data_IF_883761081993
#
_entry.id   IF_883761081993
#
_cell.length_a   1.000
_cell.length_b   1.000
_cell.length_c   1.000
_cell.angle_alpha   90.00
_cell.angle_beta   90.00
_cell.angle_gamma   90.00
#
_symmetry.space_group_name_H-M   'P 1'
#
loop_
_entity.id
_entity.type
_entity.pdbx_description
1 polymer ?
#
# COMPACT_ATOMS: atom_id res chain seq x y z
N UNK A 1 -20.91 -7.73 26.97
CA UNK A 1 -19.22 -7.42 27.00
C UNK A 1 -18.42 -7.43 25.51
N UNK A 2 -18.89 -8.40 24.87
CA UNK A 2 -18.52 -7.91 23.23
C UNK A 2 -18.37 -6.69 21.99
N UNK A 3 -19.54 -6.19 22.40
CA UNK A 3 -20.29 -4.87 21.72
C UNK A 3 -19.24 -3.96 22.13
N UNK A 4 -19.04 -3.96 23.12
CA UNK A 4 -17.72 -2.82 23.84
C UNK A 4 -16.50 -2.71 23.34
N UNK A 5 -15.82 -3.99 23.07
CA UNK A 5 -14.49 -4.41 22.33
C UNK A 5 -14.69 -3.54 20.91
N UNK A 6 -15.67 -4.67 20.54
CA UNK A 6 -15.77 -3.77 18.61
C UNK A 6 -15.97 -2.29 18.51
N UNK A 7 -16.49 -1.67 19.24
CA UNK A 7 -16.59 0.15 19.36
C UNK A 7 -15.56 0.32 19.88
N UNK A 8 -14.99 0.19 20.49
CA UNK A 8 -13.38 1.09 20.53
C UNK A 8 -12.67 0.69 19.36
N UNK A 9 -12.01 -0.47 18.95
CA UNK A 9 -11.44 -1.06 18.00
C UNK A 9 -11.83 -0.19 16.74
N UNK A 10 -13.11 -0.20 16.35
CA UNK A 10 -13.36 0.94 15.24
C UNK A 10 -13.37 2.12 15.37
N UNK A 11 -13.12 2.73 16.87
CA UNK A 11 -13.00 4.18 17.16
C UNK A 11 -11.59 4.50 16.98
N UNK A 12 -10.36 3.49 17.51
CA UNK A 12 -9.15 3.47 17.68
C UNK A 12 -8.59 3.32 16.01
N UNK A 13 -9.71 2.64 15.11
CA UNK A 13 -9.21 2.35 13.55
C UNK A 13 -9.74 3.69 13.14
N UNK A 14 -10.65 4.47 13.50
CA UNK A 14 -11.30 5.87 13.29
C UNK A 14 -10.11 6.45 13.41
N UNK A 15 -9.44 6.54 14.67
CA UNK A 15 -8.15 7.85 15.03
C UNK A 15 -7.41 7.19 13.89
N UNK A 16 -6.79 6.05 13.99
CA UNK A 16 -5.63 6.08 13.08
C UNK A 16 -5.54 6.51 11.44
N UNK A 17 -6.75 6.34 10.93
CA UNK A 17 -7.39 6.54 9.46
C UNK A 17 -7.28 8.33 9.46
N UNK A 18 -7.91 8.79 10.46
CA UNK A 18 -7.86 10.61 10.41
C UNK A 18 -6.41 11.14 10.84
N UNK A 19 -5.71 10.35 11.44
CA UNK A 19 -4.47 11.29 11.37
C UNK A 19 -3.32 10.65 10.84
N UNK A 20 -3.98 9.31 9.53
CA UNK A 20 -2.98 9.42 8.38
C UNK A 20 -3.32 10.54 7.51
N UNK A 21 -4.80 10.67 7.30
CA UNK A 21 -5.34 11.50 6.86
C UNK A 21 -4.96 13.65 6.39
N UNK A 22 -4.97 13.29 7.92
CA UNK A 22 -3.95 14.80 8.17
C UNK A 22 -2.50 15.02 7.83
N UNK A 23 -1.98 13.87 8.34
CA UNK A 23 -0.53 13.90 7.54
C UNK A 23 -0.49 13.82 6.18
N UNK A 24 -1.44 12.96 5.55
CA UNK A 24 -1.17 13.02 4.22
C UNK A 24 -1.57 14.12 3.90
N UNK A 25 -2.51 14.91 4.09
CA UNK A 25 -2.68 16.47 3.57
C UNK A 25 -1.57 17.44 3.74
N UNK A 26 -0.63 17.74 5.14
CA UNK A 26 0.14 18.29 5.21
C UNK A 26 1.42 18.06 4.84
N UNK A 27 1.44 16.63 4.14
CA UNK A 27 2.61 16.17 2.90
C UNK A 27 2.77 16.69 1.63
N UNK A 28 0.94 16.36 1.00
CA UNK A 28 0.80 16.86 -0.01
C UNK A 28 0.70 18.35 -0.47
N UNK A 29 0.91 19.15 0.63
CA UNK A 29 0.87 20.68 0.75
C UNK A 29 2.60 21.09 0.93
N UNK A 30 3.27 20.74 1.68
CA UNK A 30 4.82 20.96 1.99
C UNK A 30 5.16 20.26 0.66
N UNK A 31 5.33 18.89 0.36
CA UNK A 31 5.92 17.85 -1.04
C UNK A 31 5.66 18.11 -2.17
N UNK A 32 4.27 18.50 -2.62
CA UNK A 32 3.19 17.73 -3.57
C UNK A 32 2.90 16.77 -3.42
N UNK A 33 1.93 16.55 -4.42
CA UNK A 33 0.84 15.45 -4.38
C UNK A 33 1.96 13.83 -4.89
N UNK A 34 3.13 14.11 -5.58
CA UNK A 34 3.75 13.50 -5.73
C UNK A 34 4.77 13.18 -5.54
N UNK A 35 5.46 12.98 -4.27
CA UNK A 35 6.50 13.06 -3.54
C UNK A 35 6.16 11.85 -2.92
N UNK A 36 7.47 10.97 -3.14
CA UNK A 36 7.31 9.23 -2.31
C UNK A 36 6.55 9.04 -0.82
N UNK A 37 7.67 9.70 -0.30
CA UNK A 37 6.86 9.86 1.21
C UNK A 37 5.06 9.65 1.34
N UNK A 38 4.22 10.39 0.06
CA UNK A 38 2.84 10.71 -0.02
C UNK A 38 2.93 8.74 -0.45
N UNK A 39 3.44 8.10 -0.99
CA UNK A 39 2.58 6.38 -1.44
C UNK A 39 2.97 5.79 -0.17
N UNK A 40 4.22 5.86 0.54
CA UNK A 40 4.22 5.36 1.87
C UNK A 40 3.39 5.59 2.97
N UNK A 41 2.93 6.59 3.08
CA UNK A 41 1.81 6.80 3.73
C UNK A 41 0.28 6.30 3.09
N UNK A 42 -0.15 6.34 2.25
CA UNK A 42 -0.65 5.68 1.49
C UNK A 42 -0.96 4.07 1.56
N UNK A 43 0.28 3.74 1.15
CA UNK A 43 0.52 2.63 1.49
C UNK A 43 0.43 1.93 2.75
N UNK A 44 0.20 2.50 3.80
CA UNK A 44 -0.19 2.18 5.15
C UNK A 44 -1.16 2.23 5.21
N UNK A 45 -1.54 3.19 5.01
CA UNK A 45 -3.25 3.26 4.91
C UNK A 45 -4.03 2.15 3.75
N UNK A 46 -4.03 1.81 2.98
CA UNK A 46 -4.15 0.68 2.35
C UNK A 46 -4.03 -0.90 3.19
N UNK A 47 -2.73 -0.78 3.75
CA UNK A 47 -2.84 -2.18 4.48
C UNK A 47 -3.95 -2.24 5.88
N UNK A 48 -3.84 -0.79 5.85
CA UNK A 48 -4.82 -0.92 7.62
C UNK A 48 -5.96 -1.31 7.25
N UNK A 49 -6.35 -0.59 6.02
CA UNK A 49 -8.00 -0.77 5.41
C UNK A 49 -8.27 -2.53 5.27
N UNK A 50 -6.99 -3.46 4.42
CA UNK A 50 -6.78 -4.43 4.46
C UNK A 50 -6.82 -5.41 5.42
N UNK A 51 -6.32 -5.04 6.82
CA UNK A 51 -5.38 -5.72 7.67
C UNK A 51 -6.85 -5.52 8.79
N UNK A 52 -6.95 -4.33 8.91
CA UNK A 52 -7.87 -3.85 10.26
C UNK A 52 -9.44 -4.03 9.81
N UNK A 53 -9.67 -3.13 8.80
CA UNK A 53 -11.28 -2.55 8.39
C UNK A 53 -11.82 -4.28 7.65
N UNK A 54 -11.01 -4.70 7.12
CA UNK A 54 -11.00 -5.81 6.02
C UNK A 54 -11.79 -5.16 5.10
N UNK A 55 -12.02 -3.67 4.65
CA UNK A 55 -12.59 -3.26 3.30
C UNK A 55 -11.67 -3.18 2.16
N UNK A 56 -12.03 -4.21 1.64
CA UNK A 56 -10.93 -4.23 0.07
C UNK A 56 -10.84 -3.41 -0.74
N UNK A 57 -11.80 -3.12 -0.82
CA UNK A 57 -11.67 -1.62 -1.69
C UNK A 57 -10.97 -0.34 -1.47
N UNK A 58 -11.38 -0.10 -0.44
CA UNK A 58 -10.43 0.78 0.00
C UNK A 58 -8.97 0.70 -0.13
N UNK A 59 -8.59 -0.36 0.04
CA UNK A 59 -7.45 -0.88 0.48
C UNK A 59 -6.69 -0.76 -1.20
N UNK A 60 -7.18 -1.62 -2.17
CA UNK A 60 -6.98 -1.40 -3.23
C UNK A 60 -6.78 0.13 -4.26
N UNK A 61 -7.90 0.80 -3.83
CA UNK A 61 -7.96 2.32 -4.09
C UNK A 61 -6.34 3.36 -3.38
N UNK A 62 -6.50 2.75 -2.15
CA UNK A 62 -5.00 3.42 -1.76
C UNK A 62 -3.92 3.01 -2.30
N UNK A 63 -3.41 1.75 -2.23
CA UNK A 63 -2.24 1.26 -3.13
C UNK A 63 -2.30 1.27 -4.15
N UNK A 64 -2.98 1.69 -4.72
CA UNK A 64 -2.65 2.00 -6.43
C UNK A 64 -2.82 3.31 -6.41
N UNK A 65 -2.65 4.18 -5.61
CA UNK A 65 -2.34 5.50 -5.43
C UNK A 65 -0.64 5.48 -5.26
N UNK A 66 -0.47 4.95 -4.06
CA UNK A 66 0.60 4.74 -3.93
C UNK A 66 1.56 4.15 -4.98
N UNK A 67 0.98 3.27 -5.82
CA UNK A 67 1.87 2.78 -7.25
C UNK A 67 1.94 3.74 -8.25
N UNK A 68 1.29 4.52 -8.31
CA UNK A 68 1.00 5.60 -9.28
C UNK A 68 2.31 6.96 -8.86
N UNK A 69 2.14 6.80 -7.57
CA UNK A 69 3.32 8.08 -7.14
C UNK A 69 4.50 7.05 -7.36
N UNK A 70 4.78 5.87 -6.94
CA UNK A 70 6.11 5.81 -6.76
C UNK A 70 6.63 5.55 -8.67
N UNK A 71 5.85 4.67 -9.27
CA UNK A 71 5.95 4.68 -10.58
C UNK A 71 6.37 6.45 -11.46
N UNK A 72 5.85 7.53 -10.96
CA UNK A 72 5.40 8.80 -11.49
C UNK A 72 6.84 9.71 -11.17
N UNK A 73 8.20 8.93 -10.34
CA UNK A 73 9.41 9.36 -10.17
C UNK A 73 10.00 9.48 -10.96
N UNK A 74 10.86 10.56 -11.43
CA UNK A 74 11.86 10.41 -12.29
C UNK A 74 13.23 9.61 -12.14
N UNK A 75 13.11 9.16 -10.46
CA UNK A 75 14.46 8.02 -9.83
C UNK A 75 13.56 6.70 -10.30
N UNK A 76 12.98 6.17 -10.75
CA UNK A 76 12.72 5.00 -10.73
C UNK A 76 12.85 3.49 -10.58
N UNK A 77 14.48 3.55 -10.87
CA UNK A 77 15.50 2.59 -10.06
C UNK A 77 14.93 2.54 -8.65
N UNK A 78 15.62 3.98 -8.17
CA UNK A 78 15.50 4.07 -6.80
C UNK A 78 14.36 3.72 -5.75
N UNK A 79 13.32 3.28 -6.41
CA UNK A 79 11.97 2.85 -5.77
C UNK A 79 11.51 1.39 -6.18
N UNK A 80 12.25 1.11 -7.13
CA UNK A 80 12.09 -0.44 -7.96
C UNK A 80 11.29 -1.73 -6.69
N UNK A 81 12.10 -1.58 -5.67
CA UNK A 81 12.13 -2.42 -4.16
C UNK A 81 10.49 -2.07 -3.62
N UNK A 82 9.99 -0.64 -3.38
CA UNK A 82 8.65 -0.51 -2.89
C UNK A 82 7.63 -0.33 -3.96
N UNK A 83 8.16 -0.61 -5.08
CA UNK A 83 7.14 -0.64 -6.47
C UNK A 83 6.54 -2.23 -6.34
N UNK A 84 7.98 -2.84 -6.31
CA UNK A 84 7.55 -4.50 -5.97
C UNK A 84 6.72 -4.93 -4.81
N UNK A 85 7.09 -4.55 -3.61
CA UNK A 85 6.26 -4.23 -2.01
C UNK A 85 4.69 -4.08 -2.44
N UNK A 86 4.06 -2.70 -2.85
CA UNK A 86 2.78 -2.01 -3.33
C UNK A 86 2.15 -3.26 -4.04
N UNK A 87 2.87 -3.76 -5.04
CA UNK A 87 2.57 -4.85 -5.98
C UNK A 87 1.94 -5.83 -5.30
N UNK A 88 2.59 -6.50 -4.70
CA UNK A 88 2.68 -8.04 -3.62
C UNK A 88 1.73 -7.28 -2.32
N UNK A 89 1.64 -5.89 -2.42
CA UNK A 89 0.38 -5.90 -0.96
C UNK A 89 -0.71 -5.60 -1.94
N UNK A 90 -0.69 -5.37 -3.05
CA UNK A 90 -2.12 -5.46 -4.10
C UNK A 90 -2.63 -6.62 -4.27
N UNK A 91 -1.82 -7.35 -4.85
CA UNK A 91 -1.87 -8.82 -4.75
C UNK A 91 -2.44 -9.77 -3.99
N UNK A 92 -1.61 -9.47 -2.56
CA UNK A 92 -2.32 -9.55 -1.47
C UNK A 92 -4.17 -9.51 -1.37
N UNK A 93 -4.27 -8.01 -1.41
CA UNK A 93 -6.08 -7.56 -1.11
C UNK A 93 -6.87 -8.37 -2.09
N UNK A 94 -6.32 -8.91 -3.37
CA UNK A 94 -7.19 -9.44 -4.38
C UNK A 94 -7.04 -10.90 -4.36
N UNK A 95 -5.95 -11.54 -3.72
CA UNK A 95 -5.92 -13.06 -2.94
C UNK A 95 -7.22 -13.28 -2.10
N UNK A 96 -7.07 -11.71 -1.12
CA UNK A 96 -8.27 -11.70 0.03
C UNK A 96 -9.55 -11.63 -0.51
N UNK A 97 -9.68 -10.90 -1.60
CA UNK A 97 -11.28 -11.26 -2.34
C UNK A 97 -11.80 -12.02 -2.93
N UNK A 98 -10.38 -13.38 -2.94
CA UNK A 98 -11.10 -14.56 -4.01
C UNK A 98 -10.32 -14.07 -5.53
N UNK A 99 -10.05 -12.71 -6.17
CA UNK A 99 -9.54 -12.98 -7.54
C UNK A 99 -7.95 -13.52 -7.34
N UNK A 100 -7.94 -14.91 -7.84
CA UNK A 100 -6.60 -15.61 -8.05
C UNK A 100 -6.00 -14.86 -9.27
N UNK A 101 -6.49 -15.03 -10.42
CA UNK A 101 -6.20 -14.81 -11.17
C UNK A 101 -5.27 -13.11 -11.47
N UNK A 102 -5.79 -12.01 -10.90
CA UNK A 102 -5.43 -10.44 -10.56
C UNK A 102 -4.34 -11.02 -9.64
N UNK A 103 -4.39 -10.93 -8.92
CA UNK A 103 -3.16 -11.86 -7.48
C UNK A 103 -2.01 -12.36 -8.24
N UNK A 104 -2.43 -13.24 -8.77
CA UNK A 104 -1.18 -14.18 -9.88
C UNK A 104 -0.23 -13.13 -10.67
N UNK A 105 -1.45 -11.91 -11.85
CA UNK A 105 -0.54 -10.76 -12.03
C UNK A 105 -0.28 -10.38 -11.51
N UNK A 106 -0.40 -9.83 -10.48
CA UNK A 106 0.66 -8.54 -10.15
C UNK A 106 2.19 -8.69 -9.08
N UNK A 107 1.47 -10.46 -8.77
CA UNK A 107 2.96 -10.76 -8.03
C UNK A 107 3.77 -10.94 -9.17
N UNK A 108 3.48 -11.88 -10.26
CA UNK A 108 4.40 -11.47 -11.81
C UNK A 108 4.86 -10.40 -12.01
N UNK A 109 4.18 -8.90 -11.89
CA UNK A 109 4.85 -7.85 -12.31
C UNK A 109 5.73 -7.72 -10.83
N UNK A 110 5.73 -7.81 -9.65
CA UNK A 110 6.24 -7.57 -8.59
C UNK A 110 7.85 -8.05 -9.07
N UNK A 111 7.57 -9.60 -9.30
CA UNK A 111 8.75 -9.92 -9.48
C UNK A 111 9.60 -9.71 -10.55
N UNK A 112 9.19 -9.05 -11.69
CA UNK A 112 9.58 -8.38 -13.24
C UNK A 112 10.55 -7.43 -12.58
N UNK A 113 9.94 -6.68 -11.63
CA UNK A 113 10.54 -5.69 -11.03
C UNK A 113 12.20 -5.70 -10.20
N UNK A 114 11.27 -6.70 -9.33
CA UNK A 114 12.81 -7.50 -8.59
C UNK A 114 13.06 -8.87 -8.62
N UNK A 115 13.31 -9.27 -9.73
CA UNK A 115 13.79 -10.53 -10.05
C UNK A 115 14.84 -10.83 -8.71
N UNK A 116 14.25 -12.23 -8.13
CA UNK A 116 15.20 -13.00 -7.00
C UNK A 116 16.82 -12.79 -7.61
N UNK A 117 17.11 -13.25 -8.45
CA UNK A 117 18.62 -13.15 -9.36
C UNK A 117 19.07 -11.96 -8.45
N UNK A 118 19.01 -10.80 -8.27
CA UNK A 118 19.80 -10.01 -7.94
C UNK A 118 20.14 -10.12 -6.41
N UNK A 119 19.58 -11.20 -5.98
CA UNK A 119 20.36 -11.45 -4.63
C UNK A 119 21.35 -12.36 -4.87
N UNK A 120 21.74 -13.14 -5.82
CA UNK A 120 22.53 -14.13 -6.03
C UNK A 120 23.71 -13.92 -7.21
N UNK A 121 24.29 -12.31 -7.15
CA UNK A 121 25.00 -12.17 -7.99
C UNK A 121 26.22 -11.53 -7.60
N UNK A 122 26.50 -11.13 -6.27
CA UNK A 122 27.54 -11.09 -4.73
C UNK A 122 28.47 -11.96 -4.42
N UNK A 123 29.06 -12.76 -5.43
CA UNK A 123 30.61 -13.22 -4.99
C UNK A 123 31.81 -12.53 -4.33
#
# INVERSE_FOLDING_TARGET
RAQNSASRYIMDASGFIKEQNEALEQLCRELGENHPKIAEVLTRIGLFHHHVTKQLDKALVYLNRALVVLRSQKRFLEYQGEIAVTLTDIANVHRSAGDQEKAVCFYKEALSIFPRTTISKNH
#
